data_IF_183105401088
#
_entry.id   IF_183105401088
#
_cell.length_a   1.000
_cell.length_b   1.000
_cell.length_c   1.000
_cell.angle_alpha   90.00
_cell.angle_beta   90.00
_cell.angle_gamma   90.00
#
_symmetry.space_group_name_H-M   'P 1'
#
loop_
_entity.id
_entity.type
_entity.pdbx_description
1 polymer ?
#
# COMPACT_ATOMS: atom_id res chain seq x y z
N UNK A 1 -28.43 -39.87 60.07
CA UNK A 1 -29.36 -40.55 58.88
C UNK A 1 -29.58 -39.02 58.08
N UNK A 2 -28.74 -39.18 56.80
CA UNK A 2 -29.13 -38.32 55.73
C UNK A 2 -28.27 -37.38 54.83
N UNK A 3 -27.81 -38.79 54.27
CA UNK A 3 -26.97 -38.28 52.99
C UNK A 3 -27.50 -38.84 51.44
N UNK A 4 -28.28 -38.63 50.42
CA UNK A 4 -28.04 -39.47 49.39
C UNK A 4 -28.45 -38.14 48.13
N UNK A 5 -27.16 -38.00 47.59
CA UNK A 5 -27.21 -38.44 46.12
C UNK A 5 -27.71 -37.93 45.31
N UNK A 6 -27.63 -36.63 45.05
CA UNK A 6 -28.26 -35.76 43.35
C UNK A 6 -26.96 -35.13 42.50
N UNK A 7 -25.54 -36.01 42.16
CA UNK A 7 -24.75 -35.14 41.52
C UNK A 7 -23.97 -36.03 40.57
N UNK A 8 -24.51 -37.38 40.30
CA UNK A 8 -24.20 -38.18 39.46
C UNK A 8 -24.68 -38.44 38.33
N UNK A 9 -26.04 -37.89 37.48
CA UNK A 9 -26.61 -37.93 36.45
C UNK A 9 -26.31 -36.29 35.25
N UNK A 10 -25.44 -35.29 35.61
CA UNK A 10 -25.63 -34.54 34.97
C UNK A 10 -23.89 -34.48 33.95
N UNK A 11 -23.09 -35.60 34.49
CA UNK A 11 -22.13 -35.64 34.31
C UNK A 11 -21.75 -36.80 33.15
N UNK A 12 -22.42 -37.36 32.73
CA UNK A 12 -22.34 -38.63 32.02
C UNK A 12 -23.46 -38.06 30.79
N UNK A 13 -24.14 -36.95 30.61
CA UNK A 13 -24.34 -36.22 29.39
C UNK A 13 -23.37 -35.56 28.98
N UNK A 14 -22.35 -35.12 29.01
CA UNK A 14 -21.38 -34.28 28.45
C UNK A 14 -20.31 -34.95 27.80
N UNK A 15 -19.89 -36.51 28.37
CA UNK A 15 -18.93 -36.93 27.54
C UNK A 15 -19.70 -37.96 26.30
N UNK A 16 -20.39 -38.07 26.10
CA UNK A 16 -21.28 -38.41 24.88
C UNK A 16 -20.90 -38.11 23.71
N UNK A 17 -20.18 -37.28 23.75
CA UNK A 17 -20.50 -36.12 22.17
C UNK A 17 -19.25 -35.78 21.79
N UNK A 18 -18.47 -36.89 21.89
CA UNK A 18 -17.10 -36.51 21.44
C UNK A 18 -17.25 -37.50 20.51
N UNK A 19 -17.83 -36.45 19.18
CA UNK A 19 -17.90 -36.64 17.91
C UNK A 19 -16.20 -37.28 17.51
N UNK A 20 -16.14 -38.63 16.76
CA UNK A 20 -14.82 -38.89 16.45
C UNK A 20 -14.36 -37.58 15.40
N UNK A 21 -13.62 -37.14 15.82
CA UNK A 21 -12.41 -35.94 15.23
C UNK A 21 -11.78 -37.26 14.07
N UNK A 22 -12.46 -37.83 12.73
CA UNK A 22 -11.03 -38.37 12.36
C UNK A 22 -10.06 -37.43 11.59
N UNK A 23 -8.87 -38.00 11.85
CA UNK A 23 -8.04 -37.00 11.49
C UNK A 23 -7.30 -37.25 10.19
N UNK A 24 -8.62 -38.15 9.01
CA UNK A 24 -7.71 -38.35 8.19
C UNK A 24 -8.76 -37.83 6.76
N UNK A 25 -9.54 -36.52 7.06
CA UNK A 25 -10.31 -35.66 6.37
C UNK A 25 -9.71 -34.50 6.35
N UNK A 26 -8.31 -33.92 6.73
CA UNK A 26 -7.65 -33.03 6.66
C UNK A 26 -6.43 -33.01 5.47
N UNK A 27 -7.50 -33.43 3.97
CA UNK A 27 -6.61 -32.94 2.65
C UNK A 27 -6.45 -31.71 3.00
N UNK A 28 -4.71 -31.54 3.32
CA UNK A 28 -4.18 -30.39 2.78
C UNK A 28 -3.97 -29.63 1.43
N UNK A 29 -5.16 -29.68 1.15
CA UNK A 29 -5.14 -29.06 -0.45
C UNK A 29 -4.38 -28.24 -0.35
N UNK A 30 -2.97 -28.70 -1.12
CA UNK A 30 -2.02 -27.77 -1.29
C UNK A 30 -2.46 -26.07 -2.09
N UNK A 31 -2.19 -25.51 -1.25
CA UNK A 31 -2.64 -24.03 -1.66
C UNK A 31 -2.03 -24.05 -3.46
N UNK A 32 -3.25 -22.94 -3.84
CA UNK A 32 -2.97 -23.20 -5.45
C UNK A 32 -1.64 -22.56 -5.75
N UNK A 33 -1.02 -23.55 -5.91
CA UNK A 33 0.49 -23.24 -7.29
C UNK A 33 0.19 -21.48 -7.57
N UNK A 34 0.92 -20.33 -7.68
CA UNK A 34 1.32 -19.13 -8.05
C UNK A 34 1.43 -19.25 -9.51
N UNK A 35 0.54 -18.70 -10.66
CA UNK A 35 0.52 -19.25 -11.95
C UNK A 35 1.87 -18.58 -12.18
N UNK A 36 2.22 -18.68 -13.60
CA UNK A 36 3.82 -18.28 -13.94
C UNK A 36 3.60 -16.88 -14.55
N UNK A 37 1.80 -16.30 -14.05
CA UNK A 37 1.74 -14.85 -13.90
C UNK A 37 2.60 -13.95 -12.54
N UNK A 38 2.83 -15.05 -11.45
CA UNK A 38 2.48 -14.12 -9.96
C UNK A 38 3.79 -13.73 -9.64
N UNK A 39 4.91 -14.31 -10.05
CA UNK A 39 5.95 -13.33 -10.16
C UNK A 39 6.36 -11.92 -10.73
N UNK A 40 5.34 -11.86 -12.00
CA UNK A 40 5.35 -10.53 -12.81
C UNK A 40 4.56 -9.54 -12.12
N UNK A 41 3.22 -10.30 -11.64
CA UNK A 41 2.39 -9.33 -11.09
C UNK A 41 2.84 -8.79 -9.39
N UNK A 42 3.80 -9.68 -8.84
CA UNK A 42 4.51 -8.99 -7.36
C UNK A 42 5.23 -8.22 -8.04
N UNK A 43 6.08 -8.43 -8.73
CA UNK A 43 6.88 -7.15 -9.68
C UNK A 43 6.33 -5.69 -10.09
N UNK A 44 4.98 -5.90 -10.83
CA UNK A 44 4.19 -4.66 -10.78
C UNK A 44 3.71 -4.02 -9.52
N UNK A 45 3.29 -4.55 -8.36
CA UNK A 45 2.99 -4.75 -7.03
C UNK A 45 4.12 -3.66 -6.46
N UNK A 46 5.24 -4.28 -6.45
CA UNK A 46 6.77 -4.02 -5.71
C UNK A 46 7.14 -2.37 -6.44
N UNK A 47 7.07 -2.32 -7.74
CA UNK A 47 6.91 -1.07 -8.55
C UNK A 47 5.88 0.01 -8.48
N UNK A 48 4.81 -0.38 -8.13
CA UNK A 48 3.67 0.86 -7.24
C UNK A 48 3.96 0.73 -6.04
N UNK A 49 4.71 -0.16 -5.49
CA UNK A 49 5.09 0.87 -3.99
C UNK A 49 6.42 1.58 -4.09
N UNK A 50 7.18 1.00 -4.56
CA UNK A 50 9.05 1.77 -5.08
C UNK A 50 8.30 3.11 -5.51
N UNK A 51 7.11 3.59 -6.57
CA UNK A 51 7.02 4.64 -7.03
C UNK A 51 6.29 5.17 -5.46
N UNK A 52 5.28 4.78 -5.12
CA UNK A 52 4.56 5.80 -3.62
C UNK A 52 5.45 6.22 -2.56
N UNK A 53 6.67 5.19 -2.50
CA UNK A 53 7.07 5.64 -1.42
C UNK A 53 8.76 6.76 -1.12
N UNK A 54 9.15 6.24 -2.87
CA UNK A 54 10.09 7.41 -2.90
C UNK A 54 9.76 8.58 -3.63
N UNK A 55 7.84 8.77 -3.85
CA UNK A 55 7.66 10.20 -4.02
C UNK A 55 8.10 10.86 -2.72
N UNK A 56 6.73 10.25 -1.84
CA UNK A 56 6.82 10.66 -0.37
C UNK A 56 7.94 11.62 0.49
N UNK A 57 9.32 10.52 0.14
CA UNK A 57 10.38 10.63 0.07
C UNK A 57 11.45 11.83 -0.48
N UNK A 58 11.45 11.37 -1.51
CA UNK A 58 11.81 12.28 -2.79
C UNK A 58 11.49 14.03 -2.25
N UNK A 59 9.92 14.11 -2.38
CA UNK A 59 9.54 15.21 -1.97
C UNK A 59 10.00 15.98 -0.68
N UNK A 60 9.96 15.62 0.35
CA UNK A 60 10.62 16.18 1.73
C UNK A 60 11.99 16.52 1.31
N UNK A 61 12.95 15.79 1.03
CA UNK A 61 14.37 16.21 0.31
C UNK A 61 14.58 17.40 -0.21
N UNK A 62 13.07 17.53 -1.69
CA UNK A 62 13.50 18.83 -2.32
C UNK A 62 12.52 19.97 -1.87
N UNK A 63 11.62 19.83 -0.70
CA UNK A 63 11.25 20.76 -0.04
C UNK A 63 12.37 22.04 0.04
N UNK A 64 13.26 22.52 0.53
CA UNK A 64 13.72 24.03 0.45
C UNK A 64 13.61 24.80 -0.78
N UNK A 65 14.07 23.88 -2.24
CA UNK A 65 13.98 24.18 -3.22
C UNK A 65 12.13 24.37 -3.79
N UNK A 66 11.84 23.67 -3.20
CA UNK A 66 10.07 23.90 -3.80
C UNK A 66 9.81 25.60 -3.32
N UNK A 67 9.93 25.44 -2.00
CA UNK A 67 9.65 26.87 -1.29
C UNK A 67 9.91 27.86 -2.38
N UNK A 68 11.63 27.76 -2.21
CA UNK A 68 12.33 28.70 -2.89
C UNK A 68 11.68 29.47 -3.98
N UNK A 69 11.39 28.31 -4.89
CA UNK A 69 10.75 28.46 -6.57
C UNK A 69 9.25 29.06 -6.13
N UNK A 70 8.56 28.20 -5.68
CA UNK A 70 6.73 28.55 -5.25
C UNK A 70 6.66 29.89 -4.22
N UNK A 71 7.28 29.77 -3.63
CA UNK A 71 6.56 30.60 -2.57
C UNK A 71 5.98 30.33 -1.27
N UNK A 72 5.62 30.71 -0.20
CA UNK A 72 4.46 30.85 0.66
C UNK A 72 5.20 29.48 1.48
N UNK A 73 6.21 30.04 2.06
CA UNK A 73 7.34 29.36 3.71
C UNK A 73 5.95 28.68 4.33
N UNK A 74 4.60 29.83 5.22
CA UNK A 74 3.68 29.62 6.03
C UNK A 74 2.87 28.34 5.50
N UNK A 75 3.32 27.84 3.87
CA UNK A 75 1.83 27.00 3.27
C UNK A 75 2.30 25.66 3.01
N UNK A 76 4.01 25.71 3.79
CA UNK A 76 4.57 24.75 3.30
C UNK A 76 4.49 22.98 4.09
N UNK A 77 4.10 23.68 5.18
CA UNK A 77 3.94 22.14 5.78
C UNK A 77 2.66 21.94 5.08
N UNK A 78 1.33 22.37 4.50
CA UNK A 78 0.26 22.07 3.80
C UNK A 78 0.47 21.14 2.37
N UNK A 79 1.77 21.03 2.17
CA UNK A 79 2.22 20.13 0.92
C UNK A 79 2.54 18.85 1.91
N UNK A 80 2.53 18.47 2.31
CA UNK A 80 3.11 17.40 3.24
C UNK A 80 1.78 16.99 4.15
N UNK A 81 1.08 18.02 4.75
CA UNK A 81 -0.16 17.84 5.44
C UNK A 81 -1.91 17.13 4.79
N UNK A 82 -1.93 17.99 3.26
CA UNK A 82 -2.93 17.75 2.30
C UNK A 82 -2.55 16.35 1.81
N UNK A 83 -1.47 15.58 1.50
CA UNK A 83 -1.29 14.59 0.93
C UNK A 83 -1.45 13.11 1.89
N UNK A 84 -1.02 13.60 3.48
CA UNK A 84 -1.13 12.61 4.58
C UNK A 84 -2.47 12.74 5.11
N UNK A 85 -3.31 13.82 5.03
CA UNK A 85 -4.70 13.67 5.78
C UNK A 85 -5.15 12.52 4.32
N UNK A 86 -4.98 13.54 3.62
CA UNK A 86 -5.90 12.52 2.28
C UNK A 86 -5.90 11.20 2.11
N UNK A 87 -4.43 10.82 2.05
CA UNK A 87 -4.23 8.97 2.05
C UNK A 87 -4.62 8.55 3.10
N UNK A 88 -4.81 9.52 4.67
CA UNK A 88 -5.10 9.04 6.01
C UNK A 88 -6.73 8.18 5.46
N UNK A 89 -7.36 9.17 5.62
CA UNK A 89 -8.83 9.18 5.20
C UNK A 89 -8.96 8.28 4.48
N UNK A 90 -8.65 7.95 3.27
CA UNK A 90 -9.23 7.43 1.78
C UNK A 90 -8.36 5.43 2.13
N UNK A 91 -7.50 5.24 2.95
CA UNK A 91 -6.55 4.56 3.19
C UNK A 91 -7.57 2.84 3.81
N UNK A 92 -8.29 3.56 4.86
CA UNK A 92 -9.67 2.51 5.21
C UNK A 92 -10.76 2.81 4.39
N UNK A 93 -11.56 3.23 3.55
CA UNK A 93 -12.67 3.44 2.73
C UNK A 93 -12.07 2.83 1.18
N UNK A 94 -10.59 3.03 0.47
CA UNK A 94 -10.77 1.97 -0.32
C UNK A 94 -10.28 0.61 0.02
N UNK A 95 -9.49 0.52 1.30
CA UNK A 95 -9.26 -0.94 1.53
C UNK A 95 -10.46 -2.04 1.80
N UNK A 96 -11.43 -1.22 1.97
CA UNK A 96 -13.50 -2.04 2.45
C UNK A 96 -13.76 -1.92 1.00
N UNK A 97 -13.54 -1.00 0.06
CA UNK A 97 -14.05 -0.61 -1.40
C UNK A 97 -13.28 -1.38 -2.45
N UNK A 98 -12.10 -1.87 -2.00
CA UNK A 98 -11.16 -3.12 -2.97
C UNK A 98 -11.33 -4.60 -2.70
N UNK A 99 -12.07 -4.83 -1.43
CA UNK A 99 -11.99 -6.34 -0.61
C UNK A 99 -13.70 -6.42 -1.48
N UNK A 100 -15.17 -5.50 -1.95
CA UNK A 100 -15.90 -5.54 -2.21
C UNK A 100 -16.01 -5.38 -3.88
N UNK A 101 -15.43 -4.55 -4.74
CA UNK A 101 -15.54 -4.62 -5.96
C UNK A 101 -14.07 -5.11 -6.51
N UNK A 102 -12.83 -5.37 -5.63
CA UNK A 102 -12.34 -6.18 -6.39
C UNK A 102 -10.90 -5.41 -6.48
N UNK A 103 -9.55 -5.99 -6.04
CA UNK A 103 -8.21 -5.57 -5.39
C UNK A 103 -7.73 -4.92 -6.92
N UNK A 104 -7.48 -5.51 -7.73
CA UNK A 104 -6.82 -5.20 -9.22
C UNK A 104 -7.23 -4.23 -9.36
N UNK A 105 -8.77 -3.39 -9.23
CA UNK A 105 -9.27 -2.96 -10.24
C UNK A 105 -8.92 -1.35 -9.41
N UNK A 106 -8.70 -1.44 -8.08
CA UNK A 106 -8.10 -0.54 -7.04
C UNK A 106 -6.71 -0.19 -6.92
N UNK A 107 -6.14 -0.83 -7.08
CA UNK A 107 -4.92 -0.99 -7.67
C UNK A 107 -3.95 -0.15 -8.90
N UNK A 108 -4.81 -0.55 -9.88
CA UNK A 108 -4.81 -0.10 -11.40
C UNK A 108 -5.49 1.54 -11.06
N UNK A 109 -7.11 1.45 -10.54
CA UNK A 109 -7.36 3.12 -10.83
C UNK A 109 -6.28 3.91 -9.81
N UNK A 110 -6.04 3.64 -8.56
CA UNK A 110 -5.20 4.06 -7.61
C UNK A 110 -3.57 5.07 -8.31
N UNK A 111 -3.16 3.72 -9.22
CA UNK A 111 -1.95 4.20 -9.14
C UNK A 111 -2.31 4.91 -10.60
N UNK A 112 -3.33 4.86 -11.24
CA UNK A 112 -3.37 6.13 -12.65
C UNK A 112 -3.71 7.57 -11.71
N UNK A 113 -4.62 7.65 -10.71
CA UNK A 113 -4.90 8.89 -9.90
C UNK A 113 -3.54 9.61 -9.21
N UNK A 114 -2.85 8.01 -9.24
CA UNK A 114 -1.53 9.02 -8.57
C UNK A 114 -0.40 9.63 -9.11
N UNK A 115 -0.65 8.73 -10.16
CA UNK A 115 0.32 9.34 -11.53
C UNK A 115 -0.10 10.65 -12.06
N UNK A 116 -1.47 10.73 -12.22
CA UNK A 116 -1.88 11.86 -12.94
C UNK A 116 -1.92 13.06 -11.79
N UNK A 117 -1.96 12.92 -10.26
CA UNK A 117 -1.66 13.97 -9.08
C UNK A 117 -0.06 14.12 -9.49
N UNK A 118 1.21 13.28 -9.88
CA UNK A 118 2.27 13.40 -9.64
C UNK A 118 2.68 14.55 -11.10
N UNK A 119 1.72 13.97 -12.32
CA UNK A 119 1.94 14.76 -13.15
C UNK A 119 1.50 16.13 -12.72
N UNK A 120 0.16 16.57 -12.47
CA UNK A 120 -0.12 17.78 -11.76
C UNK A 120 0.57 18.30 -10.85
N UNK A 121 1.21 17.96 -10.58
CA UNK A 121 2.45 18.19 -9.13
C UNK A 121 3.49 19.18 -9.79
N UNK A 122 3.99 18.30 -10.95
CA UNK A 122 5.29 18.50 -11.38
C UNK A 122 5.12 19.91 -12.55
N UNK A 123 3.67 20.28 -12.93
CA UNK A 123 2.92 21.18 -13.50
C UNK A 123 2.62 22.33 -12.96
N UNK A 124 2.39 22.31 -11.43
CA UNK A 124 2.33 23.43 -10.72
C UNK A 124 3.33 24.36 -10.45
N UNK A 125 2.08 25.95 -10.98
CA UNK A 125 2.38 26.91 -10.87
C UNK A 125 2.66 28.32 -9.30
N UNK A 126 2.09 27.57 -8.79
CA UNK A 126 2.49 28.35 -6.72
C UNK A 126 1.67 27.13 -6.08
N UNK A 127 2.28 27.87 -4.57
CA UNK A 127 2.08 27.01 -3.55
C UNK A 127 0.72 26.01 -3.86
N UNK A 128 -0.40 26.78 -3.88
CA UNK A 128 -1.83 25.76 -3.59
C UNK A 128 -2.30 24.95 -4.46
N UNK A 129 -1.88 25.67 -5.68
CA UNK A 129 -2.00 24.46 -6.61
C UNK A 129 -1.12 23.15 -6.21
N UNK A 130 0.26 22.85 -5.95
CA UNK A 130 0.89 21.98 -5.53
C UNK A 130 0.13 21.15 -4.52
N UNK A 131 -0.41 21.63 -3.22
CA UNK A 131 -1.32 21.42 -2.38
C UNK A 131 -2.33 20.52 -2.58
N UNK A 132 -2.95 21.17 -3.29
CA UNK A 132 -4.36 20.31 -4.16
C UNK A 132 -4.10 19.14 -4.98
N UNK A 133 -2.70 19.19 -6.18
CA UNK A 133 -2.34 18.05 -6.68
C UNK A 133 -1.93 17.09 -5.75
N UNK A 134 -1.16 17.41 -4.37
CA UNK A 134 -0.61 16.79 -3.87
C UNK A 134 -2.02 15.51 -2.70
N UNK A 135 -2.86 16.68 -2.82
CA UNK A 135 -4.14 16.20 -1.78
C UNK A 135 -4.86 14.72 -2.85
N UNK A 136 -5.14 15.59 -4.33
CA UNK A 136 -4.89 14.34 -5.40
C UNK A 136 -4.20 12.88 -5.52
N UNK A 137 -2.94 13.00 -5.02
CA UNK A 137 -2.04 12.22 -5.42
C UNK A 137 -2.50 10.96 -3.97
N UNK A 138 -2.86 11.77 -3.16
CA UNK A 138 -3.20 10.67 -1.35
C UNK A 138 -4.47 9.90 -1.73
N UNK A 139 -5.21 10.36 -2.53
CA UNK A 139 -6.17 9.50 -3.01
C UNK A 139 -5.70 8.37 -3.77
N UNK A 140 -5.03 8.41 -4.69
CA UNK A 140 -4.02 7.61 -5.20
C UNK A 140 -3.15 6.54 -4.56
N UNK A 141 -2.42 6.97 -3.54
CA UNK A 141 -1.99 6.67 -2.66
C UNK A 141 -2.55 5.85 -1.54
N UNK A 142 -3.92 6.37 -1.08
CA UNK A 142 -4.61 5.24 -0.15
C UNK A 142 -5.28 4.49 -0.92
N UNK A 143 -5.78 4.48 -2.05
CA UNK A 143 -5.89 3.60 -2.99
C UNK A 143 -5.25 2.18 -3.51
N UNK A 144 -4.31 2.69 -4.51
CA UNK A 144 -3.47 1.30 -4.41
C UNK A 144 -2.68 0.53 -3.38
N UNK A 145 -2.07 1.31 -2.44
CA UNK A 145 -1.17 0.38 -1.29
C UNK A 145 -2.06 -0.28 -1.07
N UNK A 146 -3.26 -0.19 -0.24
CA UNK A 146 -4.07 -1.41 0.33
C UNK A 146 -4.08 -2.46 -0.23
N UNK A 147 -4.62 -2.19 -1.71
CA UNK A 147 -4.53 -2.89 -2.53
C UNK A 147 -3.68 -3.85 -3.07
N UNK A 148 -2.32 -3.44 -3.01
CA UNK A 148 -1.18 -3.90 -2.83
C UNK A 148 -1.07 -4.97 -2.07
N UNK A 149 -1.32 -4.51 -0.53
CA UNK A 149 -0.69 -5.13 0.31
C UNK A 149 -2.25 -6.59 0.48
N UNK A 150 -3.18 -6.05 -0.50
CA UNK A 150 -4.15 -7.28 -0.06
C UNK A 150 -4.06 -8.32 -0.91
N UNK A 151 -3.60 -7.86 -2.02
CA UNK A 151 -3.00 -8.63 -3.51
C UNK A 151 -2.09 -9.71 -3.28
N UNK A 152 -1.33 -8.77 -2.49
CA UNK A 152 0.03 -10.05 -2.50
C UNK A 152 -0.15 -10.68 -1.27
N UNK A 153 -1.15 -10.44 0.03
CA UNK A 153 -1.77 -11.38 0.90
C UNK A 153 -2.52 -12.69 0.13
N UNK A 154 -3.18 -12.43 -0.84
CA UNK A 154 -3.90 -13.78 -1.26
C UNK A 154 -3.40 -14.35 -2.28
N UNK A 155 -2.44 -13.55 -3.30
CA UNK A 155 -1.40 -14.67 -3.93
C UNK A 155 -1.04 -15.33 -3.22
N UNK A 156 -0.18 -15.57 -1.66
CA UNK A 156 0.77 -16.32 -1.11
C UNK A 156 0.44 -16.84 -0.02
N UNK A 157 0.36 -18.19 0.07
CA UNK A 157 -0.05 -19.12 0.97
C UNK A 157 0.21 -18.60 2.31
N UNK A 158 -0.25 -18.58 3.80
CA UNK A 158 0.15 -18.49 4.63
C UNK A 158 1.48 -18.96 5.04
N UNK A 159 2.03 -19.87 4.72
CA UNK A 159 3.20 -20.00 5.63
C UNK A 159 4.75 -19.04 4.84
N UNK A 160 3.84 -18.19 3.47
CA UNK A 160 5.31 -17.43 2.82
C UNK A 160 4.28 -15.86 3.05
N UNK A 161 3.57 -15.93 3.46
CA UNK A 161 2.66 -14.13 3.86
C UNK A 161 3.50 -13.21 4.76
N UNK A 162 4.40 -13.90 5.36
CA UNK A 162 5.02 -13.22 6.26
C UNK A 162 6.74 -12.66 5.75
N UNK A 163 7.07 -13.70 4.72
CA UNK A 163 8.16 -13.67 4.13
C UNK A 163 7.89 -12.07 2.64
N UNK A 164 6.71 -12.33 1.84
CA UNK A 164 6.31 -11.77 0.88
C UNK A 164 5.87 -9.93 1.50
N UNK A 165 5.22 -9.70 2.84
CA UNK A 165 4.93 -8.79 3.54
C UNK A 165 6.21 -8.02 4.15
N UNK A 166 7.03 -8.84 4.40
CA UNK A 166 8.59 -8.48 4.37
C UNK A 166 9.60 -7.69 3.39
N UNK A 167 9.03 -8.48 2.00
CA UNK A 167 9.40 -7.45 0.56
C UNK A 167 8.75 -6.59 0.73
N UNK A 168 7.58 -6.58 1.13
CA UNK A 168 6.66 -5.13 0.38
C UNK A 168 7.07 -4.10 1.70
N UNK A 169 7.53 -4.52 2.43
CA UNK A 169 8.66 -3.11 3.74
C UNK A 169 9.80 -3.69 2.93
N UNK A 170 10.67 -3.72 2.63
CA UNK A 170 11.66 -3.86 2.18
C UNK A 170 11.82 -2.66 0.93
N UNK A 171 10.66 -2.33 0.21
CA UNK A 171 11.11 -1.81 -0.95
C UNK A 171 11.20 0.12 -0.56
N UNK A 172 10.16 0.06 1.13
CA UNK A 172 10.30 1.03 1.39
C UNK A 172 11.37 1.56 2.00
N UNK A 173 12.51 0.75 2.83
CA UNK A 173 13.62 0.86 3.09
C UNK A 173 14.72 1.43 1.73
N UNK A 174 14.40 0.44 0.83
CA UNK A 174 15.03 1.18 -0.87
C UNK A 174 14.77 1.99 -0.97
N UNK A 175 13.16 2.96 -1.04
CA UNK A 175 12.97 4.21 -1.15
C UNK A 175 13.81 4.95 -0.34
N UNK A 176 13.75 4.71 1.08
CA UNK A 176 14.43 5.81 1.90
C UNK A 176 15.79 5.98 1.57
N UNK A 177 16.32 4.75 0.95
CA UNK A 177 18.21 4.66 0.48
C UNK A 177 18.14 5.73 -0.47
N UNK A 178 17.24 5.45 -1.71
CA UNK A 178 17.91 5.84 -3.29
C UNK A 178 16.88 7.36 -3.18
N UNK A 179 15.94 7.98 -2.57
CA UNK A 179 15.38 9.37 -2.64
C UNK A 179 16.46 10.04 -2.52
N UNK A 180 16.87 10.42 -1.53
CA UNK A 180 17.90 11.57 -0.73
C UNK A 180 18.54 11.72 -2.21
N UNK A 181 19.54 10.64 -2.89
CA UNK A 181 20.36 11.04 -3.54
C UNK A 181 19.69 11.57 -4.73
N UNK A 182 18.44 10.97 -5.39
CA UNK A 182 17.82 11.30 -6.55
C UNK A 182 17.24 12.69 -6.63
N UNK A 183 16.23 12.93 -5.08
CA UNK A 183 16.04 14.26 -5.22
C UNK A 183 16.92 15.42 -5.07
N UNK A 184 17.88 14.76 -4.82
CA UNK A 184 19.34 16.22 -4.88
C UNK A 184 19.86 16.41 -5.73
N UNK A 185 19.76 15.44 -6.79
CA UNK A 185 20.08 15.43 -7.98
C UNK A 185 19.59 15.94 -9.04
N UNK A 186 18.22 15.56 -8.68
CA UNK A 186 16.85 16.38 -9.60
C UNK A 186 17.07 17.55 -9.71
N UNK A 187 17.23 17.78 -8.41
CA UNK A 187 16.79 19.41 -7.55
C UNK A 187 17.71 20.31 -8.10
N UNK A 188 19.17 20.02 -8.18
CA UNK A 188 20.54 20.30 -8.77
C UNK A 188 20.48 20.16 -9.99
N UNK A 189 20.89 19.41 -10.67
CA UNK A 189 20.85 19.64 -11.85
C UNK A 189 19.57 19.70 -13.32
N UNK A 190 18.63 19.42 -12.78
CA UNK A 190 17.81 20.01 -14.00
C UNK A 190 16.20 20.76 -13.00
N UNK A 191 15.55 20.32 -12.35
CA UNK A 191 14.25 20.99 -11.89
C UNK A 191 13.66 20.23 -10.73
N UNK A 192 13.31 20.81 -9.73
CA UNK A 192 12.39 19.89 -8.79
C UNK A 192 10.86 19.49 -9.09
N UNK A 193 10.14 20.21 -10.38
CA UNK A 193 9.64 19.34 -11.35
C UNK A 193 9.31 18.26 -11.56
N UNK A 194 11.02 17.93 -12.14
CA UNK A 194 11.44 16.45 -12.42
C UNK A 194 11.02 15.27 -10.74
N UNK A 195 11.37 15.36 -9.90
CA UNK A 195 10.96 14.80 -8.68
C UNK A 195 9.27 13.83 -8.90
N UNK A 196 8.48 14.67 -9.63
CA UNK A 196 7.00 14.33 -9.86
C UNK A 196 7.36 13.49 -11.53
N UNK A 197 7.56 13.90 -12.12
CA UNK A 197 7.54 13.47 -13.66
C UNK A 197 8.63 12.12 -13.96
N UNK A 198 9.84 12.05 -13.00
CA UNK A 198 10.19 10.74 -12.45
C UNK A 198 9.22 9.36 -11.94
N UNK A 199 7.97 9.39 -11.86
CA UNK A 199 7.42 8.60 -11.21
C UNK A 199 6.40 7.74 -12.08
N UNK A 200 6.31 8.95 -13.07
CA UNK A 200 5.20 8.37 -14.55
C UNK A 200 5.74 6.94 -15.29
N UNK A 201 6.88 7.32 -15.88
CA UNK A 201 7.85 6.07 -16.32
C UNK A 201 7.57 4.79 -15.28
N UNK A 202 7.73 4.91 -13.85
CA UNK A 202 7.71 4.24 -13.26
C UNK A 202 6.07 3.47 -13.02
N UNK A 203 5.18 4.46 -12.69
CA UNK A 203 4.18 3.96 -13.11
C UNK A 203 3.40 2.65 -14.57
N UNK A 204 3.79 3.91 -15.36
CA UNK A 204 3.86 3.07 -16.75
C UNK A 204 4.27 1.43 -16.74
N UNK A 205 5.40 1.35 -16.20
CA UNK A 205 6.20 -0.17 -16.07
C UNK A 205 5.41 -1.23 -15.19
N UNK A 206 4.88 -0.46 -14.06
CA UNK A 206 4.30 -1.15 -12.74
C UNK A 206 2.49 -1.51 -13.91
N UNK A 207 1.92 -1.26 -14.36
CA UNK A 207 0.59 -1.03 -15.26
C UNK A 207 0.86 -2.01 -16.29
N UNK A 208 2.09 -1.88 -16.87
CA UNK A 208 2.53 -3.39 -17.63
C UNK A 208 2.43 -4.29 -17.53
N UNK A 209 2.77 -4.85 -16.06
CA UNK A 209 3.01 -6.08 -15.60
C UNK A 209 1.86 -7.11 -14.52
#
# INVERSE_FOLDING_TARGET
MGRTRSAGVHEELIVGSAVSMNPSTAIAESPPKPGRSAPLVLAGLLAGLLLGFMDVTIVSTAAPTIIADLGGLNLFAWVFSAFLIVQTVTIPIFGKLSDLYGRKRFFLLGLLIFMAGSALSGASQDIYQLIAFRAVQGIGFGAFVPATIAIAGDMFPPERRGQVQGLLFSINGVAFAIAPALGSFLTEAISWRWIFYINLPVGVVSLGL
#
